data_IF_433872892551
#
_entry.id   IF_433872892551
#
_cell.length_a   1.000
_cell.length_b   1.000
_cell.length_c   1.000
_cell.angle_alpha   90.00
_cell.angle_beta   90.00
_cell.angle_gamma   90.00
#
_symmetry.space_group_name_H-M   'P 1'
#
loop_
_entity.id
_entity.type
_entity.pdbx_description
1 polymer ?
#
# COMPACT_ATOMS: atom_id res chain seq x y z
N UNK A 1 -9.17 7.00 3.00
CA UNK A 1 -9.17 6.43 1.52
C UNK A 1 -8.63 4.98 2.04
N UNK A 2 -8.66 3.71 0.84
CA UNK A 2 -7.43 3.25 1.02
C UNK A 2 -5.94 3.07 0.54
N UNK A 3 -5.41 2.51 1.41
CA UNK A 3 -4.06 2.91 1.10
C UNK A 3 -3.58 1.51 0.14
N UNK A 4 -2.51 1.38 -0.99
CA UNK A 4 -2.29 0.37 -1.23
C UNK A 4 -0.51 0.66 -1.61
N UNK A 5 -0.05 -0.73 -1.10
CA UNK A 5 1.36 -1.08 -1.77
C UNK A 5 1.74 -1.94 -2.40
N UNK A 6 2.58 -1.52 -3.64
CA UNK A 6 3.34 -2.36 -4.52
C UNK A 6 3.74 -3.64 -3.77
N UNK A 7 3.35 -4.83 -4.16
CA UNK A 7 4.60 -6.23 -3.60
C UNK A 7 5.92 -6.17 -3.97
N UNK A 8 6.40 -5.59 -5.73
CA UNK A 8 7.14 -5.73 -6.16
C UNK A 8 8.57 -4.79 -5.84
N UNK A 9 7.74 -3.37 -5.91
CA UNK A 9 8.93 -2.23 -5.55
C UNK A 9 8.17 -1.14 -4.90
N UNK A 10 7.48 -1.65 -3.68
CA UNK A 10 7.08 -0.92 -2.39
C UNK A 10 6.92 0.41 -2.47
N UNK A 11 5.99 0.68 -3.98
CA UNK A 11 5.45 2.16 -4.39
C UNK A 11 4.12 2.08 -3.87
N UNK A 12 3.93 2.89 -2.66
CA UNK A 12 2.45 3.48 -2.30
C UNK A 12 1.61 4.55 -2.44
N UNK A 13 0.27 4.47 -3.16
CA UNK A 13 -0.51 5.42 -3.06
C UNK A 13 -1.89 4.93 -2.41
N UNK A 14 -2.55 5.80 -2.56
CA UNK A 14 -4.15 6.37 -2.14
C UNK A 14 -5.06 6.25 -2.79
N UNK A 15 -5.75 5.96 -3.30
CA UNK A 15 -6.88 4.99 -4.26
C UNK A 15 -7.92 4.14 -3.69
N UNK A 16 -9.57 4.30 -4.30
CA UNK A 16 -10.30 3.67 -3.68
C UNK A 16 -10.30 2.04 -4.54
N UNK A 17 -8.94 1.86 -5.02
CA UNK A 17 -9.02 0.78 -6.03
C UNK A 17 -7.53 1.07 -6.62
N UNK A 18 -6.36 -0.53 -6.39
CA UNK A 18 -5.45 -0.35 -7.13
C UNK A 18 -5.29 -0.63 -8.41
N UNK A 19 -4.02 0.00 -9.44
CA UNK A 19 -4.08 0.41 -11.06
C UNK A 19 -4.14 -1.68 -10.90
N UNK A 20 -3.81 -1.59 -12.39
CA UNK A 20 -3.27 -3.06 -12.97
C UNK A 20 -1.84 -3.14 -13.16
N UNK A 21 -1.30 -1.93 -13.51
CA UNK A 21 -0.16 -1.66 -13.52
C UNK A 21 0.84 -0.45 -12.91
N UNK A 22 1.72 -0.79 -12.43
CA UNK A 22 2.19 -0.13 -11.21
C UNK A 22 2.78 1.22 -11.66
N UNK A 23 2.51 2.23 -11.37
CA UNK A 23 3.24 3.90 -11.76
C UNK A 23 4.71 3.87 -11.58
N UNK A 24 4.65 3.36 -11.05
CA UNK A 24 6.53 3.49 -10.24
C UNK A 24 7.86 2.53 -11.28
N UNK A 25 6.93 0.81 -10.95
CA UNK A 25 7.98 0.09 -12.03
C UNK A 25 7.00 -0.03 -13.20
N UNK A 26 6.24 0.53 -13.71
CA UNK A 26 5.25 -0.35 -14.76
C UNK A 26 5.56 -1.09 -15.47
N UNK A 27 5.21 -2.32 -14.49
CA UNK A 27 4.83 -3.82 -14.44
C UNK A 27 3.41 -4.17 -13.59
N UNK A 28 3.00 -5.42 -14.49
CA UNK A 28 1.39 -5.79 -13.46
C UNK A 28 1.95 -6.39 -12.50
N UNK A 29 1.62 -5.78 -11.56
CA UNK A 29 1.89 -6.03 -9.75
C UNK A 29 0.66 -6.32 -9.17
N UNK A 30 0.99 -7.20 -8.04
CA UNK A 30 -0.23 -7.20 -6.75
C UNK A 30 0.10 -5.91 -6.33
N UNK A 31 -0.48 -5.66 -5.67
CA UNK A 31 -1.18 -4.13 -4.48
C UNK A 31 -1.64 -5.14 -3.22
N UNK A 32 -1.18 -4.36 -2.17
CA UNK A 32 -1.29 -5.09 -0.62
C UNK A 32 -1.81 -3.73 0.00
N UNK A 33 -3.46 -4.05 0.59
CA UNK A 33 -3.74 -2.85 1.34
C UNK A 33 -2.96 -2.77 2.49
N UNK A 34 -2.49 -1.76 2.73
CA UNK A 34 -1.49 -1.07 3.86
C UNK A 34 -2.41 -0.29 4.51
N UNK A 35 -3.72 -0.14 4.67
CA UNK A 35 -4.89 0.66 5.04
C UNK A 35 -4.74 0.18 6.61
N UNK A 36 -4.70 1.19 7.49
CA UNK A 36 -5.11 0.42 9.11
C UNK A 36 -6.18 0.08 9.48
N UNK A 37 -6.20 -1.43 10.36
CA UNK A 37 -7.21 -2.32 10.47
C UNK A 37 -7.01 -2.00 11.92
N UNK A 38 -6.20 -2.08 13.01
CA UNK A 38 -6.08 -2.15 14.07
C UNK A 38 -5.67 -0.88 14.45
N UNK A 39 -5.65 -0.75 16.42
CA UNK A 39 -5.93 0.28 17.24
C UNK A 39 -4.24 0.36 17.11
N UNK A 40 -3.37 0.16 16.96
CA UNK A 40 -2.01 0.36 17.40
C UNK A 40 -1.18 1.17 16.29
N UNK A 41 -1.98 0.54 15.28
CA UNK A 41 -1.70 1.50 13.54
C UNK A 41 -2.86 2.87 13.43
N UNK A 42 -3.64 3.35 14.33
CA UNK A 42 -4.34 4.41 14.28
C UNK A 42 -4.10 5.42 14.24
N UNK A 43 -2.80 6.02 14.56
CA UNK A 43 -2.34 6.93 14.91
C UNK A 43 -1.49 7.47 13.13
N UNK A 44 -0.51 6.48 12.67
CA UNK A 44 -0.04 6.32 11.82
C UNK A 44 -0.97 6.43 10.28
N UNK A 45 -1.95 5.60 10.51
CA UNK A 45 -3.01 5.85 9.30
C UNK A 45 -2.58 4.68 8.36
N UNK A 46 -1.30 3.94 8.72
CA UNK A 46 -1.18 2.64 7.74
C UNK A 46 -0.20 1.28 8.26
N UNK A 47 -0.99 0.23 7.82
CA UNK A 47 -0.45 -0.59 8.63
C UNK A 47 1.11 -0.62 8.59
N UNK A 48 1.58 -0.81 9.70
CA UNK A 48 3.42 -1.19 9.87
C UNK A 48 3.91 -2.53 9.62
N UNK A 49 3.35 -3.59 9.24
CA UNK A 49 3.46 -4.84 8.79
C UNK A 49 3.44 -4.76 6.98
N UNK A 50 3.06 -3.53 6.48
CA UNK A 50 2.94 -3.63 5.29
C UNK A 50 3.43 -2.29 4.72
N UNK A 51 3.38 -1.20 5.36
CA UNK A 51 3.77 -0.05 5.04
C UNK A 51 5.19 0.29 5.37
N UNK A 52 6.35 -0.07 5.68
CA UNK A 52 7.29 0.21 6.27
C UNK A 52 8.04 -0.48 4.86
N UNK A 53 8.68 0.63 4.72
CA UNK A 53 10.63 0.27 3.87
C UNK A 53 10.94 0.01 4.72
N UNK A 54 11.71 -1.40 4.59
CA UNK A 54 13.25 -1.16 5.00
C UNK A 54 14.05 -0.75 4.02
#
# INVERSE_FOLDING_TARGET
>A
MPSWKCSNCGYTLDADAHPNECPSCKEKCEFLDNTCYTPDCAYEGTDDRIGKKD
#
